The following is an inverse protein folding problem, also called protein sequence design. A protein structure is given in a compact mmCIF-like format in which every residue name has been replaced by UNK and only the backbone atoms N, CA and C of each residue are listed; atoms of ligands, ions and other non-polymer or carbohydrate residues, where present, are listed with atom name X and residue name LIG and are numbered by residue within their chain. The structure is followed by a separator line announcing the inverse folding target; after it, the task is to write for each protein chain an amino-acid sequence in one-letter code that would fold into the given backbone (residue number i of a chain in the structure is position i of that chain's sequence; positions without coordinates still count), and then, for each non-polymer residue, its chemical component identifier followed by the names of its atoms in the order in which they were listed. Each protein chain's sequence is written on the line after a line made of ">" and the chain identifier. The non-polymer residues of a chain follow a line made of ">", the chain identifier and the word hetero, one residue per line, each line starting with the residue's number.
data_IF_078266968781
#
_entry.id   IF_078266968781
#
_cell.length_a   1.000
_cell.length_b   1.000
_cell.length_c   1.000
_cell.angle_alpha   90.00
_cell.angle_beta   90.00
_cell.angle_gamma   90.00
#
_symmetry.space_group_name_H-M   'P 1'
#
loop_
_entity.id
_entity.type
_entity.pdbx_description
1 polymer ?
#
# COMPACT_ATOMS: atom_id res chain seq x y z
N UNK A 1 -19.84 43.84 -11.11
CA UNK A 1 -20.18 43.29 -9.78
C UNK A 1 -19.68 42.04 -10.49
N UNK A 2 -18.26 42.15 -10.28
CA UNK A 2 -17.63 40.67 -10.08
C UNK A 2 -18.02 39.73 -8.90
N UNK A 3 -18.98 38.56 -9.22
CA UNK A 3 -18.70 37.48 -8.26
C UNK A 3 -18.42 35.99 -9.58
N UNK A 4 -17.60 36.32 -9.66
CA UNK A 4 -16.11 35.70 -8.84
C UNK A 4 -16.30 34.18 -8.27
N UNK A 5 -16.56 33.00 -9.82
CA UNK A 5 -16.93 31.99 -9.64
C UNK A 5 -15.90 31.40 -8.78
N UNK A 6 -16.20 31.18 -7.47
CA UNK A 6 -15.70 30.01 -6.15
C UNK A 6 -16.45 28.76 -7.43
N UNK A 7 -16.10 28.30 -8.57
CA UNK A 7 -15.24 27.27 -8.67
C UNK A 7 -14.37 26.32 -8.59
N UNK A 8 -15.07 25.43 -7.06
CA UNK A 8 -14.66 24.28 -6.54
C UNK A 8 -13.04 24.29 -7.05
N UNK A 9 -11.91 24.94 -6.69
CA UNK A 9 -10.39 24.56 -6.72
C UNK A 9 -10.36 23.48 -5.86
N UNK A 10 -10.77 22.24 -6.76
CA UNK A 10 -9.34 20.78 -5.59
C UNK A 10 -8.33 21.34 -5.71
N UNK A 11 -8.11 22.19 -4.81
CA UNK A 11 -6.26 21.82 -4.25
C UNK A 11 -6.26 20.67 -3.82
N UNK A 12 -5.70 20.15 -4.93
CA UNK A 12 -4.83 19.02 -4.38
C UNK A 12 -3.53 18.90 -3.43
N UNK A 13 -4.38 18.65 -2.24
CA UNK A 13 -3.32 18.40 -0.55
C UNK A 13 -2.08 17.33 -1.29
N UNK A 14 -1.28 17.61 -2.07
CA UNK A 14 -0.41 16.84 -1.87
C UNK A 14 0.77 16.55 -0.99
N UNK A 15 0.60 17.95 0.16
CA UNK A 15 0.92 17.34 1.55
C UNK A 15 0.52 16.25 2.16
N UNK A 16 -0.49 16.17 2.25
CA UNK A 16 -1.09 15.61 2.96
C UNK A 16 -1.10 13.69 2.00
N UNK A 17 -1.50 14.39 1.13
CA UNK A 17 -1.20 12.83 -0.03
C UNK A 17 0.56 12.49 0.40
N UNK A 18 1.28 13.15 0.25
CA UNK A 18 2.83 12.34 0.53
C UNK A 18 2.74 11.94 1.63
N UNK A 19 2.26 12.78 3.16
CA UNK A 19 2.21 11.84 4.50
C UNK A 19 1.46 10.48 4.20
N UNK A 20 0.30 10.65 3.77
CA UNK A 20 -0.34 9.20 3.59
C UNK A 20 0.71 7.92 3.08
N UNK A 21 1.09 8.11 1.50
CA UNK A 21 1.67 7.62 0.86
C UNK A 21 3.53 6.98 1.81
N UNK A 22 3.83 7.93 2.38
CA UNK A 22 4.99 7.82 3.39
C UNK A 22 4.25 6.44 4.46
N UNK A 23 3.42 7.05 5.13
CA UNK A 23 2.73 6.08 5.57
C UNK A 23 3.04 4.93 5.28
N UNK A 24 1.86 4.39 4.36
CA UNK A 24 1.82 3.21 3.93
C UNK A 24 3.02 2.24 3.35
N UNK A 25 3.87 3.50 2.78
CA UNK A 25 5.28 2.54 2.94
C UNK A 25 6.17 2.21 4.44
N UNK A 26 5.20 2.90 4.80
CA UNK A 26 6.18 2.40 6.61
C UNK A 26 5.50 0.94 6.74
N UNK A 27 4.35 1.19 6.75
CA UNK A 27 3.44 0.05 7.25
C UNK A 27 3.58 -1.16 6.20
N UNK A 28 3.67 -1.56 4.72
CA UNK A 28 4.60 -2.24 4.14
C UNK A 28 5.70 -2.68 4.37
N UNK A 29 6.67 -1.68 4.72
CA UNK A 29 8.07 -1.84 5.51
C UNK A 29 8.13 -3.15 6.69
N UNK A 30 6.80 -2.45 7.69
CA UNK A 30 6.57 -3.39 9.25
C UNK A 30 6.11 -4.49 8.99
N UNK A 31 5.21 -4.93 7.57
CA UNK A 31 4.75 -5.89 7.47
C UNK A 31 5.64 -7.45 6.57
N UNK A 32 6.59 -6.29 6.08
CA UNK A 32 6.92 -7.00 5.34
C UNK A 32 8.66 -7.86 6.67
N UNK A 33 8.93 -7.34 7.44
CA UNK A 33 9.87 -7.65 8.42
C UNK A 33 8.72 -8.93 9.23
N UNK A 34 7.70 -8.33 9.79
CA UNK A 34 6.96 -9.62 10.23
C UNK A 34 7.13 -10.80 9.43
N UNK A 35 6.85 -11.20 8.16
CA UNK A 35 6.92 -11.69 7.33
C UNK A 35 7.97 -12.86 7.52
N UNK A 36 9.37 -12.07 7.30
CA UNK A 36 10.53 -12.47 7.27
C UNK A 36 10.75 -13.48 8.72
N UNK A 37 10.25 -12.22 9.75
CA UNK A 37 10.44 -12.83 10.76
C UNK A 37 9.71 -14.79 11.05
N UNK A 38 8.29 -14.09 10.61
CA UNK A 38 7.43 -15.43 10.86
C UNK A 38 8.20 -16.77 9.53
N UNK A 39 8.89 -16.19 8.80
CA UNK A 39 9.27 -17.49 7.74
C UNK A 39 10.75 -18.28 8.18
N UNK A 40 11.54 -17.08 9.04
CA UNK A 40 12.54 -17.86 9.94
C UNK A 40 12.21 -18.58 10.75
N UNK A 41 11.47 -18.62 11.47
CA UNK A 41 10.62 -18.87 12.34
C UNK A 41 9.74 -20.00 12.32
N UNK A 42 8.89 -20.08 11.14
CA UNK A 42 8.61 -21.38 10.85
C UNK A 42 9.98 -22.27 10.22
N UNK A 43 10.58 -22.22 10.03
CA UNK A 43 12.51 -22.95 9.31
C UNK A 43 12.98 -23.54 10.54
N UNK A 44 12.97 -22.27 11.75
CA UNK A 44 13.36 -23.06 13.37
C UNK A 44 12.15 -23.95 13.72
N UNK A 45 10.99 -24.27 13.46
CA UNK A 45 10.04 -24.97 13.93
C UNK A 45 10.07 -26.21 13.42
N UNK A 46 10.45 -25.92 12.22
CA UNK A 46 11.04 -27.17 11.06
C UNK A 46 11.65 -28.07 11.22
N UNK A 47 13.18 -27.17 11.26
CA UNK A 47 14.47 -27.92 11.78
C UNK A 47 14.06 -28.55 13.38
N UNK A 48 13.69 -27.88 13.98
CA UNK A 48 13.77 -28.28 15.97
C UNK A 48 12.80 -29.92 15.81
N UNK A 49 11.83 -29.77 14.45
CA UNK A 49 10.86 -30.91 14.85
C UNK A 49 11.06 -32.55 13.94
N UNK A 50 12.66 -32.18 13.24
CA UNK A 50 13.55 -32.82 12.69
C UNK A 50 12.80 -33.87 11.81
N UNK A 51 12.88 -35.66 12.04
CA UNK A 51 12.68 -36.15 10.82
C UNK A 51 11.89 -37.57 11.60
N UNK A 52 11.07 -38.19 10.66
CA UNK A 52 10.23 -39.43 11.24
C UNK A 52 8.71 -39.02 11.04
N UNK A 53 7.78 -40.04 11.33
CA UNK A 53 6.66 -40.55 11.13
C UNK A 53 5.95 -39.04 11.74
N UNK A 54 6.78 -38.88 13.19
CA UNK A 54 5.83 -38.00 13.88
C UNK A 54 5.93 -36.60 13.61
N UNK A 55 7.32 -36.04 12.99
CA UNK A 55 7.70 -35.19 12.39
C UNK A 55 6.75 -34.57 11.24
N UNK A 56 6.33 -36.09 10.82
CA UNK A 56 5.27 -35.96 9.11
C UNK A 56 4.23 -35.48 9.87
N UNK A 57 3.59 -36.27 10.48
CA UNK A 57 1.97 -35.88 11.10
C UNK A 57 2.00 -34.51 11.46
N UNK A 58 3.08 -33.87 12.71
CA UNK A 58 3.23 -32.54 12.85
C UNK A 58 3.06 -31.57 11.52
N UNK A 59 4.46 -31.76 10.21
CA UNK A 59 4.38 -31.03 9.21
C UNK A 59 2.68 -31.23 8.48
N UNK A 60 2.13 -32.10 8.56
CA UNK A 60 0.75 -32.34 8.48
C UNK A 60 -0.41 -31.13 8.98
N UNK A 61 -0.68 -31.28 10.40
CA UNK A 61 -1.13 -30.41 10.96
C UNK A 61 -0.75 -29.34 10.53
N UNK A 62 0.21 -28.26 10.61
CA UNK A 62 1.21 -27.19 11.15
C UNK A 62 1.67 -26.55 9.61
N UNK A 63 1.68 -27.18 8.75
CA UNK A 63 1.59 -26.60 7.72
C UNK A 63 0.55 -25.77 6.31
N UNK A 64 -0.50 -26.22 6.83
CA UNK A 64 -1.79 -25.74 5.89
C UNK A 64 -1.64 -24.13 7.22
N UNK A 65 -1.91 -24.12 8.15
CA UNK A 65 -1.77 -22.70 9.18
C UNK A 65 -0.82 -22.11 8.78
N UNK A 66 0.49 -22.76 8.83
CA UNK A 66 1.82 -21.52 8.53
C UNK A 66 1.65 -21.09 7.01
N UNK A 67 1.62 -21.55 6.21
CA UNK A 67 1.11 -21.34 4.76
C UNK A 67 0.08 -20.43 4.75
N UNK A 68 -1.39 -20.35 5.06
CA UNK A 68 -2.38 -19.63 5.64
C UNK A 68 -1.71 -17.98 5.68
N UNK A 69 -1.05 -18.18 6.72
CA UNK A 69 -0.48 -17.07 7.54
C UNK A 69 0.35 -16.39 6.80
N UNK A 70 1.24 -17.12 5.69
CA UNK A 70 2.34 -16.43 5.19
C UNK A 70 1.85 -15.84 3.81
N UNK A 71 0.43 -16.41 3.13
CA UNK A 71 0.21 -16.14 2.30
C UNK A 71 -0.99 -14.58 2.21
N UNK A 72 -1.41 -14.61 4.12
CA UNK A 72 -2.08 -13.68 4.13
C UNK A 72 -1.65 -12.09 4.32
N UNK A 73 -0.37 -12.08 4.77
CA UNK A 73 0.63 -11.18 5.01
C UNK A 73 1.30 -10.76 3.84
N UNK A 74 1.68 -11.61 2.79
CA UNK A 74 2.12 -11.46 1.60
C UNK A 74 1.01 -10.69 0.55
N UNK A 75 -0.35 -10.97 0.84
CA UNK A 75 -1.67 -10.43 0.26
C UNK A 75 -1.67 -9.25 0.81
N UNK A 76 -1.44 -9.04 2.16
CA UNK A 76 -1.60 -7.53 2.87
C UNK A 76 -0.83 -6.80 2.37
N UNK A 77 0.82 -6.97 2.17
CA UNK A 77 1.80 -6.32 1.57
C UNK A 77 1.27 -5.82 0.24
N UNK A 78 1.15 -6.70 -0.59
CA UNK A 78 0.54 -6.48 -2.01
C UNK A 78 -0.19 -5.31 -2.18
N UNK A 79 -1.45 -5.61 -1.25
CA UNK A 79 -2.46 -4.77 -1.36
C UNK A 79 -2.11 -3.14 -1.46
N UNK A 80 -1.49 -2.95 0.10
CA UNK A 80 -0.68 -1.58 0.44
C UNK A 80 -0.24 -1.03 -0.22
N UNK A 81 0.88 -1.68 -1.57
CA UNK A 81 1.84 -1.64 -2.31
C UNK A 81 0.77 -0.92 -3.55
N UNK A 82 -0.38 -1.55 -3.93
CA UNK A 82 -1.49 -1.07 -4.82
C UNK A 82 -2.39 0.27 -4.04
N UNK A 83 -2.51 0.33 -3.16
CA UNK A 83 -2.94 1.24 -2.58
C UNK A 83 -2.02 2.62 -2.59
N UNK A 84 -0.82 2.53 -2.44
CA UNK A 84 0.25 3.37 -2.32
C UNK A 84 0.53 4.16 -3.70
N UNK A 85 0.28 3.07 -4.86
CA UNK A 85 0.37 3.41 -6.18
C UNK A 85 -0.69 4.47 -6.47
N UNK A 86 -1.86 3.78 -6.33
CA UNK A 86 -3.03 4.48 -6.59
C UNK A 86 -3.16 6.07 -6.26
N UNK A 87 -3.06 5.92 -4.92
CA UNK A 87 -2.38 7.35 -4.16
C UNK A 87 -2.06 8.27 -4.31
N UNK A 88 -0.51 7.91 -4.90
CA UNK A 88 0.50 8.95 -5.79
C UNK A 88 -0.01 8.81 -7.24
N UNK A 89 -0.53 7.91 -7.81
CA UNK A 89 -1.26 8.66 -9.16
C UNK A 89 -2.14 9.27 -9.23
N UNK A 90 -3.16 9.07 -8.24
CA UNK A 90 -4.38 9.63 -8.28
C UNK A 90 -4.26 11.20 -7.64
N UNK A 91 -2.85 11.66 -7.11
CA UNK A 91 -2.51 12.81 -6.53
C UNK A 91 -1.55 13.68 -7.90
N UNK A 92 -0.65 12.88 -8.52
CA UNK A 92 -0.03 13.26 -9.81
C UNK A 92 -1.35 13.70 -10.43
N UNK A 93 -2.15 13.26 -11.24
CA UNK A 93 -3.12 13.30 -11.79
C UNK A 93 -3.88 14.36 -11.53
N UNK A 94 -4.76 14.58 -10.02
CA UNK A 94 -5.48 15.81 -9.63
C UNK A 94 -4.25 17.14 -9.78
N UNK A 95 -3.19 16.99 -9.74
CA UNK A 95 -2.39 18.46 -9.55
C UNK A 95 -2.00 18.82 -11.03
N UNK A 96 -1.74 17.32 -11.82
CA UNK A 96 -1.60 18.45 -13.48
C UNK A 96 -3.29 18.87 -13.54
N UNK A 97 -4.17 18.31 -13.64
CA UNK A 97 -6.01 18.76 -13.63
C UNK A 97 -5.63 20.58 -13.15
N UNK A 98 -5.25 20.60 -12.02
CA UNK A 98 -5.30 21.94 -11.50
C UNK A 98 -4.23 22.95 -12.28
N UNK A 99 -3.01 22.70 -12.44
CA UNK A 99 -2.11 23.34 -13.82
C UNK A 99 -2.71 23.70 -14.85
N UNK A 100 -3.76 22.51 -15.45
CA UNK A 100 -4.11 22.80 -16.80
C UNK A 100 -5.12 24.20 -16.37
N UNK A 101 -6.38 23.69 -15.30
CA UNK A 101 -7.07 24.95 -15.20
C UNK A 101 -6.44 25.98 -14.88
N UNK A 102 -5.54 26.35 -14.29
CA UNK A 102 -5.06 27.62 -13.84
C UNK A 102 -4.37 28.14 -14.91
N UNK A 103 -3.53 27.27 -16.02
CA UNK A 103 -3.60 27.96 -17.14
C UNK A 103 -4.67 28.25 -18.01
N UNK A 104 -5.72 27.64 -18.07
CA UNK A 104 -7.00 28.36 -19.13
C UNK A 104 -7.21 29.38 -18.73
N UNK A 105 -7.59 29.13 -17.21
CA UNK A 105 -7.55 30.69 -16.60
C UNK A 105 -7.04 32.20 -16.87
N UNK A 106 -5.43 31.91 -16.96
CA UNK A 106 -4.76 32.50 -17.29
C UNK A 106 -4.73 33.14 -18.61
N UNK A 107 -5.04 32.17 -19.76
CA UNK A 107 -5.36 32.57 -20.68
C UNK A 107 -6.23 32.88 -21.62
N UNK A 108 -7.27 33.50 -20.43
CA UNK A 108 -8.44 34.17 -21.17
C UNK A 108 -9.15 34.04 -22.02
N UNK A 109 -9.97 32.44 -22.30
CA UNK A 109 -10.77 32.34 -23.53
C UNK A 109 -12.42 32.17 -22.89
N UNK A 110 -12.76 33.07 -22.99
CA UNK A 110 -14.35 33.40 -22.96
C UNK A 110 -15.13 32.48 -23.75
N UNK A 111 -15.81 31.30 -23.93
CA UNK A 111 -16.75 31.13 -24.36
C UNK A 111 -17.99 30.81 -23.43
#
# INVERSE_FOLDING_TARGET
>A
MTAGGRRNRIAADVGTAADLSARLASAESRLGTVHAELVELLADINTAVGVGEGATAFRRGFGPASAESSELLRTAVARLAEHRRALTCGVESLASADADAATAFESGEPR
#
